data_IF_886385994013
#
_entry.id   IF_886385994013
#
_cell.length_a   1.000
_cell.length_b   1.000
_cell.length_c   1.000
_cell.angle_alpha   90.00
_cell.angle_beta   90.00
_cell.angle_gamma   90.00
#
_symmetry.space_group_name_H-M   'P 1'
#
loop_
_entity.id
_entity.type
_entity.pdbx_description
1 polymer ?
#
# COMPACT_ATOMS: atom_id res chain seq x y z
N UNK A 1 -15.54 44.44 30.76
CA UNK A 1 -14.24 44.11 31.78
C UNK A 1 -13.19 43.20 30.70
N UNK A 2 -12.00 44.33 30.40
CA UNK A 2 -11.42 44.07 29.41
C UNK A 2 -10.40 42.43 29.95
N UNK A 3 -9.62 41.55 28.97
CA UNK A 3 -8.58 41.52 29.34
C UNK A 3 -7.69 40.96 27.85
N UNK A 4 -7.63 41.97 26.63
CA UNK A 4 -6.72 41.78 25.25
C UNK A 4 -4.82 41.81 25.96
N UNK A 5 -4.79 40.28 25.54
CA UNK A 5 -2.67 40.39 25.13
C UNK A 5 -2.45 39.63 24.43
N UNK A 6 -2.38 39.90 23.32
CA UNK A 6 -1.31 40.36 22.37
C UNK A 6 -0.16 40.10 22.67
N UNK A 7 0.19 39.53 21.04
CA UNK A 7 1.34 39.54 20.04
C UNK A 7 2.47 38.81 21.11
N UNK A 8 3.04 38.22 20.23
CA UNK A 8 4.61 38.18 19.77
C UNK A 8 4.82 37.06 18.68
N UNK A 9 5.24 38.20 17.23
CA UNK A 9 5.95 37.39 16.62
C UNK A 9 7.57 37.30 16.87
N UNK A 10 8.22 36.47 16.19
CA UNK A 10 9.74 36.23 16.29
C UNK A 10 9.87 35.59 14.83
N UNK A 11 10.43 36.40 13.79
CA UNK A 11 10.80 36.28 12.72
C UNK A 11 12.52 36.02 13.14
N UNK A 12 13.23 34.48 12.11
CA UNK A 12 14.61 35.04 12.22
C UNK A 12 14.53 33.77 10.92
N UNK A 13 15.09 34.79 9.81
CA UNK A 13 16.15 34.49 8.62
C UNK A 13 17.16 33.97 8.94
N UNK A 14 17.92 33.17 8.21
CA UNK A 14 19.17 33.09 8.25
C UNK A 14 20.04 32.39 6.68
N UNK A 15 20.46 33.32 6.01
CA UNK A 15 20.18 32.76 4.57
C UNK A 15 22.10 32.57 5.03
N UNK A 16 22.48 31.68 4.35
CA UNK A 16 23.89 31.54 4.24
C UNK A 16 24.45 30.60 2.85
N UNK A 17 24.76 31.86 1.78
CA UNK A 17 25.39 31.45 0.75
C UNK A 17 26.86 31.47 1.03
N UNK A 18 27.47 30.15 0.25
CA UNK A 18 29.26 30.08 -0.12
C UNK A 18 29.43 29.20 -1.27
N UNK A 19 29.58 29.34 -2.05
CA UNK A 19 30.59 29.74 -3.45
C UNK A 19 31.32 28.72 -3.59
N UNK A 20 31.52 28.85 -5.10
CA UNK A 20 31.98 27.71 -5.85
C UNK A 20 33.84 28.50 -5.65
N UNK A 21 34.90 27.48 -5.96
CA UNK A 21 36.19 27.19 -6.63
C UNK A 21 36.45 26.04 -6.90
N UNK A 22 36.82 25.63 -8.40
CA UNK A 22 37.52 26.21 -8.76
C UNK A 22 38.86 25.80 -9.00
N UNK A 23 39.68 24.75 -10.25
CA UNK A 23 41.07 24.66 -10.79
C UNK A 23 41.09 23.08 -11.18
N UNK A 24 40.60 23.23 -12.52
CA UNK A 24 41.93 22.96 -13.77
C UNK A 24 43.50 22.20 -13.43
N UNK A 25 43.70 21.20 -13.53
CA UNK A 25 44.94 20.61 -14.14
C UNK A 25 44.99 19.72 -15.21
N UNK A 26 44.96 20.02 -16.08
CA UNK A 26 45.26 19.26 -17.37
C UNK A 26 46.89 18.90 -17.13
N UNK A 27 47.28 17.80 -17.41
CA UNK A 27 48.63 17.43 -17.43
C UNK A 27 48.50 15.81 -18.79
N UNK A 28 49.11 16.47 -20.00
CA UNK A 28 49.42 15.75 -20.87
C UNK A 28 50.53 14.70 -20.66
N UNK A 29 50.92 13.39 -21.08
CA UNK A 29 52.17 12.69 -20.76
C UNK A 29 51.86 11.42 -21.36
N UNK A 30 52.51 11.18 -22.57
CA UNK A 30 53.03 10.05 -23.00
C UNK A 30 52.70 9.25 -23.08
N UNK A 31 52.42 8.27 -24.62
CA UNK A 31 53.22 6.94 -25.03
C UNK A 31 53.58 6.54 -24.76
N UNK A 32 53.06 4.92 -24.80
CA UNK A 32 53.44 3.53 -24.68
C UNK A 32 52.73 3.02 -25.45
N UNK A 33 53.12 2.41 -26.13
CA UNK A 33 52.74 1.32 -27.42
C UNK A 33 53.26 0.42 -27.26
N UNK A 34 52.47 -0.86 -26.31
CA UNK A 34 52.80 -2.10 -26.37
C UNK A 34 51.53 -2.67 -26.57
N UNK A 35 51.45 -3.50 -27.88
CA UNK A 35 51.24 -4.68 -29.01
C UNK A 35 50.11 -5.26 -28.30
N UNK A 36 49.34 -5.49 -28.40
CA UNK A 36 47.63 -6.27 -27.95
C UNK A 36 48.17 -7.33 -28.90
N UNK A 37 47.63 -8.47 -27.81
CA UNK A 37 46.84 -9.47 -28.33
C UNK A 37 46.85 -11.08 -27.52
N UNK A 38 46.58 -10.58 -26.36
CA UNK A 38 45.74 -12.06 -25.67
C UNK A 38 45.08 -11.53 -24.64
N UNK A 39 44.15 -10.94 -24.81
CA UNK A 39 42.75 -10.76 -23.87
C UNK A 39 41.37 -10.75 -24.47
N UNK A 40 40.88 -11.23 -25.51
CA UNK A 40 39.58 -11.58 -26.49
C UNK A 40 39.50 -12.44 -26.06
N UNK A 41 40.05 -13.77 -25.48
CA UNK A 41 39.60 -15.35 -24.91
C UNK A 41 38.98 -15.09 -23.58
N UNK A 42 39.02 -14.29 -22.58
CA UNK A 42 38.30 -14.19 -21.43
C UNK A 42 36.88 -14.00 -21.12
N UNK A 43 36.48 -12.96 -22.22
CA UNK A 43 35.41 -12.30 -22.02
C UNK A 43 34.04 -13.36 -22.40
N UNK A 44 34.44 -14.05 -23.78
CA UNK A 44 33.56 -14.68 -24.08
C UNK A 44 33.04 -16.27 -23.10
N UNK A 45 33.82 -16.33 -21.97
CA UNK A 45 33.40 -17.70 -21.01
C UNK A 45 32.13 -16.64 -20.17
N UNK A 46 32.62 -15.82 -19.66
CA UNK A 46 31.60 -14.93 -18.91
C UNK A 46 30.14 -15.18 -19.22
N UNK A 47 29.88 -14.55 -20.81
CA UNK A 47 28.90 -14.42 -21.32
C UNK A 47 28.42 -15.78 -21.45
N UNK A 48 28.65 -16.93 -21.80
CA UNK A 48 27.77 -17.74 -21.46
C UNK A 48 26.74 -18.70 -20.05
N UNK A 49 27.95 -18.20 -19.22
CA UNK A 49 27.53 -18.62 -18.08
C UNK A 49 26.28 -17.88 -17.40
N UNK A 50 25.83 -16.31 -17.51
CA UNK A 50 24.77 -15.90 -17.43
C UNK A 50 23.70 -16.17 -18.34
N UNK A 51 23.92 -17.09 -19.72
CA UNK A 51 22.48 -17.20 -20.30
C UNK A 51 21.94 -18.71 -19.96
N UNK A 52 22.73 -19.46 -19.22
CA UNK A 52 22.36 -20.66 -18.44
C UNK A 52 21.56 -20.86 -17.14
N UNK A 53 21.94 -19.69 -16.78
CA UNK A 53 20.54 -19.67 -15.41
C UNK A 53 19.34 -18.63 -15.97
N UNK A 54 19.16 -18.17 -16.38
CA UNK A 54 18.17 -17.15 -17.10
C UNK A 54 16.95 -18.04 -17.59
N UNK A 55 17.26 -19.91 -17.76
CA UNK A 55 16.16 -20.81 -17.95
C UNK A 55 15.68 -21.95 -16.69
N UNK A 56 15.56 -21.09 -15.58
CA UNK A 56 15.05 -21.87 -14.56
C UNK A 56 13.54 -21.18 -14.91
N UNK A 57 13.07 -21.55 -15.97
CA UNK A 57 11.07 -21.66 -15.33
C UNK A 57 10.67 -20.93 -14.50
N UNK A 58 10.39 -19.58 -14.10
CA UNK A 58 9.67 -19.15 -13.00
C UNK A 58 8.60 -20.16 -13.15
N UNK A 59 7.41 -21.04 -13.15
CA UNK A 59 6.20 -21.73 -13.62
C UNK A 59 5.64 -20.47 -13.01
N UNK A 60 4.93 -19.94 -14.13
CA UNK A 60 4.13 -18.61 -13.47
C UNK A 60 2.86 -19.80 -13.34
N UNK A 61 2.73 -20.08 -11.72
CA UNK A 61 1.54 -20.81 -11.03
C UNK A 61 0.30 -19.46 -11.53
N UNK A 62 -0.21 -20.08 -13.00
CA UNK A 62 -1.59 -19.03 -13.38
C UNK A 62 -3.09 -19.81 -13.20
N UNK A 63 -2.95 -19.72 -11.41
CA UNK A 63 -4.13 -19.69 -11.20
C UNK A 63 -4.91 -18.62 -10.87
N UNK A 64 -5.55 -18.09 -11.77
CA UNK A 64 -5.93 -16.34 -11.36
C UNK A 64 -6.01 -16.34 -9.70
N UNK A 65 -6.02 -15.42 -9.54
CA UNK A 65 -5.83 -15.18 -7.60
C UNK A 65 -6.84 -14.86 -7.60
N UNK A 66 -8.17 -15.25 -6.37
CA UNK A 66 -9.26 -15.10 -5.82
C UNK A 66 -9.74 -13.94 -6.14
N UNK A 67 -10.43 -13.13 -5.89
CA UNK A 67 -11.50 -12.20 -5.77
C UNK A 67 -11.17 -11.73 -4.45
N UNK A 68 -11.74 -12.79 -3.45
CA UNK A 68 -11.14 -12.68 -1.98
C UNK A 68 -10.20 -12.78 -1.54
N UNK A 69 -8.60 -12.81 -2.31
CA UNK A 69 -7.52 -12.48 -1.86
C UNK A 69 -7.30 -11.43 -2.64
N UNK A 70 -7.65 -11.05 -3.43
CA UNK A 70 -7.28 -9.32 -4.07
C UNK A 70 -8.00 -8.28 -3.03
N UNK A 71 -9.31 -8.82 -1.96
CA UNK A 71 -9.90 -8.24 -1.93
C UNK A 71 -9.11 -7.68 -0.20
N UNK A 72 -8.21 -9.08 0.24
CA UNK A 72 -7.62 -9.16 1.37
C UNK A 72 -6.48 -8.08 1.25
N UNK A 73 -6.04 -8.57 0.25
CA UNK A 73 -4.37 -7.51 0.19
C UNK A 73 -4.66 -6.01 -0.30
N UNK A 74 -5.44 -5.77 -0.92
CA UNK A 74 -6.23 -4.58 -0.93
C UNK A 74 -6.57 -3.69 0.39
N UNK A 75 -7.36 -4.56 1.31
CA UNK A 75 -7.93 -3.85 1.83
C UNK A 75 -6.54 -3.82 3.44
N UNK A 76 -5.57 -4.72 3.27
CA UNK A 76 -4.30 -4.48 4.09
C UNK A 76 -3.64 -3.55 3.58
N UNK A 77 -3.29 -2.84 2.49
CA UNK A 77 -2.88 -1.76 1.87
C UNK A 77 -3.24 -0.68 2.37
N UNK A 78 -4.27 -0.40 2.63
CA UNK A 78 -5.19 0.52 2.97
C UNK A 78 -5.01 0.72 4.72
N UNK A 79 -5.17 -0.60 5.40
CA UNK A 79 -4.53 -0.45 6.52
C UNK A 79 -3.30 0.08 7.25
N UNK A 80 -2.70 -0.34 6.40
CA UNK A 80 -0.88 0.51 6.30
C UNK A 80 -1.24 1.62 6.12
N UNK A 81 -1.69 2.08 4.86
CA UNK A 81 -1.95 3.74 4.91
C UNK A 81 -2.41 4.56 5.94
N UNK A 82 -3.22 3.74 6.83
CA UNK A 82 -3.55 4.45 8.02
C UNK A 82 -2.51 4.91 8.98
N UNK A 83 -2.08 4.06 8.88
CA UNK A 83 -0.46 3.40 9.91
C UNK A 83 -1.55 3.26 11.05
N UNK A 84 -2.23 1.94 10.86
CA UNK A 84 -3.15 0.91 11.35
C UNK A 84 -1.99 -0.21 11.82
N UNK A 85 -1.47 -0.80 12.77
CA UNK A 85 -0.65 -2.34 13.11
C UNK A 85 -0.96 -3.34 11.90
N UNK A 86 -0.78 -4.16 11.59
CA UNK A 86 -1.01 -5.99 11.85
C UNK A 86 -2.12 -6.40 12.39
N UNK A 87 -1.87 -6.12 13.16
CA UNK A 87 -3.06 -6.45 14.06
C UNK A 87 -4.79 -6.03 13.57
N UNK A 88 -4.58 -4.87 13.64
CA UNK A 88 -5.62 -4.07 12.95
C UNK A 88 -6.27 -4.76 11.75
N UNK A 89 -5.60 -5.35 10.79
CA UNK A 89 -5.68 -6.23 9.79
C UNK A 89 -6.25 -7.47 10.19
N UNK A 90 -5.33 -8.12 10.88
CA UNK A 90 -6.57 -9.56 11.49
C UNK A 90 -7.39 -9.06 11.94
N UNK A 91 -8.16 -8.40 12.66
CA UNK A 91 -9.05 -7.93 13.65
C UNK A 91 -9.84 -7.86 12.18
N UNK A 92 -9.47 -7.07 10.99
CA UNK A 92 -10.62 -6.95 9.98
C UNK A 92 -10.79 -7.89 9.27
N UNK A 93 -9.96 -8.74 9.19
CA UNK A 93 -9.96 -10.08 8.48
C UNK A 93 -10.84 -10.99 9.11
N UNK A 94 -10.69 -11.04 10.22
CA UNK A 94 -11.43 -11.99 11.34
C UNK A 94 -13.07 -11.35 11.07
N UNK A 95 -13.50 -10.07 10.90
CA UNK A 95 -14.50 -9.57 11.68
C UNK A 95 -15.37 -9.90 9.58
N UNK A 96 -14.69 -9.34 9.25
CA UNK A 96 -15.00 -9.36 7.65
C UNK A 96 -14.87 -11.01 6.56
N UNK A 97 -14.11 -12.50 7.75
CA UNK A 97 -14.70 -13.19 7.52
C UNK A 97 -16.09 -13.72 7.65
N UNK A 98 -16.55 -13.39 9.20
CA UNK A 98 -17.69 -13.51 9.87
C UNK A 98 -18.50 -12.85 9.17
N UNK A 99 -19.06 -11.72 8.24
CA UNK A 99 -19.39 -11.23 7.70
C UNK A 99 -19.94 -11.34 6.32
N UNK A 100 -19.08 -12.18 5.68
CA UNK A 100 -19.08 -12.27 4.01
C UNK A 100 -18.32 -13.37 3.33
N UNK A 101 -17.42 -13.84 3.98
CA UNK A 101 -16.23 -14.41 3.98
C UNK A 101 -15.33 -13.55 2.83
N UNK A 102 -15.46 -11.85 2.82
CA UNK A 102 -14.50 -10.87 1.70
C UNK A 102 -15.70 -11.50 0.66
N UNK A 103 -16.71 -11.69 0.47
CA UNK A 103 -17.88 -11.64 -0.76
C UNK A 103 -18.26 -10.06 -0.67
N UNK A 104 -17.68 -9.96 -2.48
CA UNK A 104 -18.36 -8.94 -2.31
C UNK A 104 -19.80 -8.57 -3.18
N UNK A 105 -20.76 -9.66 -3.15
CA UNK A 105 -21.76 -9.94 -3.61
C UNK A 105 -22.31 -10.61 -3.03
N UNK A 106 -21.96 -10.89 -1.53
CA UNK A 106 -22.65 -11.21 -0.56
C UNK A 106 -24.28 -10.69 -0.39
N UNK A 107 -25.13 -11.52 -0.14
CA UNK A 107 -26.36 -10.84 0.04
C UNK A 107 -27.28 -11.28 1.17
N UNK A 108 -27.75 -11.00 2.65
CA UNK A 108 -28.78 -11.03 3.49
C UNK A 108 -29.58 -10.79 2.97
N UNK A 109 -30.60 -11.98 2.76
CA UNK A 109 -32.12 -11.76 2.29
C UNK A 109 -33.21 -11.42 3.09
N UNK A 110 -32.77 -11.54 4.25
CA UNK A 110 -33.46 -11.28 5.32
C UNK A 110 -33.42 -9.69 5.80
N UNK A 111 -32.54 -9.03 5.94
CA UNK A 111 -31.72 -7.94 6.40
C UNK A 111 -31.21 -6.91 5.54
N UNK A 112 -30.97 -7.28 4.21
CA UNK A 112 -30.89 -6.19 3.01
C UNK A 112 -29.31 -6.28 3.23
N UNK A 113 -28.70 -6.93 4.29
CA UNK A 113 -27.41 -6.19 4.30
C UNK A 113 -26.29 -6.82 3.03
N UNK A 114 -25.23 -6.07 2.74
CA UNK A 114 -24.69 -6.33 1.32
C UNK A 114 -23.17 -5.94 1.16
N UNK A 115 -22.66 -7.08 0.66
CA UNK A 115 -20.99 -6.78 -0.02
C UNK A 115 -20.50 -7.28 1.39
N UNK A 116 -18.89 -7.08 1.30
CA UNK A 116 -17.97 -7.69 1.96
C UNK A 116 -18.42 -7.17 3.45
N UNK A 117 -18.95 -5.90 3.89
CA UNK A 117 -18.78 -5.30 5.06
C UNK A 117 -20.70 -5.33 5.87
N UNK A 118 -21.38 -5.84 4.81
CA UNK A 118 -22.64 -6.26 5.09
C UNK A 118 -23.09 -4.79 5.50
N UNK A 119 -22.81 -4.15 4.52
CA UNK A 119 -23.33 -2.57 4.90
C UNK A 119 -25.13 -2.96 5.02
N UNK A 120 -25.94 -1.94 5.62
CA UNK A 120 -27.56 -1.81 6.08
C UNK A 120 -27.90 -0.57 6.02
N UNK A 121 -28.03 0.56 5.33
CA UNK A 121 -28.57 -0.63 3.68
C UNK A 121 -27.32 -0.39 2.96
N UNK A 122 -26.98 -1.14 2.16
CA UNK A 122 -25.82 -1.63 0.56
C UNK A 122 -25.81 0.01 0.53
N UNK A 123 -26.61 0.51 -0.49
CA UNK A 123 -26.91 1.47 -0.90
C UNK A 123 -26.05 3.18 -0.01
N UNK A 124 -25.69 2.80 0.99
CA UNK A 124 -25.11 3.60 1.97
C UNK A 124 -23.32 3.94 1.18
N UNK A 125 -22.78 2.98 0.62
CA UNK A 125 -21.57 2.47 -0.15
C UNK A 125 -21.62 3.64 -1.29
N UNK A 126 -22.71 3.70 -2.01
CA UNK A 126 -22.75 4.91 -2.77
C UNK A 126 -22.17 6.07 -2.93
N UNK A 127 -21.94 6.56 -1.36
CA UNK A 127 -21.06 7.57 -0.93
C UNK A 127 -19.58 7.78 -1.45
N UNK A 128 -19.04 6.03 -1.67
CA UNK A 128 -17.63 6.53 -1.84
C UNK A 128 -17.32 6.01 -3.10
N UNK A 129 -18.61 5.54 -3.72
CA UNK A 129 -18.53 5.36 -5.25
C UNK A 129 -19.56 4.83 -6.16
N UNK A 130 -20.34 5.03 -7.07
CA UNK A 130 -21.88 4.57 -7.72
C UNK A 130 -21.68 2.82 -8.36
N UNK A 131 -19.94 2.17 -7.92
CA UNK A 131 -19.78 0.85 -8.78
C UNK A 131 -20.07 0.08 -7.44
N UNK A 132 -20.35 0.47 -6.24
CA UNK A 132 -20.28 -0.42 -4.89
C UNK A 132 -20.75 -1.91 -4.85
N UNK A 133 -22.03 -2.06 -5.46
CA UNK A 133 -22.45 -3.38 -6.04
C UNK A 133 -21.38 -4.33 -6.48
N UNK A 134 -20.61 -4.11 -7.68
CA UNK A 134 -19.75 -5.10 -8.02
C UNK A 134 -17.87 -4.45 -7.52
N UNK A 135 -18.10 -3.43 -7.04
CA UNK A 135 -16.57 -3.09 -6.85
C UNK A 135 -16.11 -4.10 -5.63
N UNK A 136 -15.55 -4.63 -4.89
CA UNK A 136 -15.01 -4.75 -4.10
C UNK A 136 -13.91 -3.36 -3.60
N UNK A 137 -13.21 -2.92 -4.07
CA UNK A 137 -12.43 -2.03 -3.53
C UNK A 137 -13.25 -0.47 -3.01
N UNK A 138 -14.70 -0.66 -3.92
CA UNK A 138 -15.50 0.53 -3.36
C UNK A 138 -16.24 0.16 -1.56
N UNK A 139 -16.68 -0.96 -1.63
CA UNK A 139 -16.93 -1.57 -0.60
C UNK A 139 -15.88 -1.76 0.32
N UNK A 140 -14.85 -1.58 0.47
CA UNK A 140 -13.48 -1.77 1.64
C UNK A 140 -13.38 -0.61 1.84
N UNK A 141 -13.46 0.32 0.94
CA UNK A 141 -13.19 2.07 1.19
C UNK A 141 -14.38 2.54 2.66
N UNK A 142 -15.27 2.30 1.58
CA UNK A 142 -16.59 2.61 2.70
C UNK A 142 -16.65 1.63 4.22
N UNK A 143 -16.26 0.58 4.15
CA UNK A 143 -16.62 -0.29 5.64
C UNK A 143 -15.19 0.34 6.28
N UNK A 144 -13.62 0.65 5.91
CA UNK A 144 -12.86 1.19 6.75
C UNK A 144 -13.02 2.79 7.27
N UNK A 145 -14.14 3.33 6.35
CA UNK A 145 -14.34 4.81 6.75
C UNK A 145 -15.30 4.56 7.86
N UNK A 146 -16.22 3.63 7.69
CA UNK A 146 -17.50 3.30 9.00
C UNK A 146 -16.78 2.64 9.90
N UNK A 147 -15.82 1.96 10.08
CA UNK A 147 -15.59 1.20 11.34
C UNK A 147 -14.14 2.45 11.77
N UNK A 148 -13.58 3.66 11.35
CA UNK A 148 -13.31 4.07 11.62
C UNK A 148 -13.88 5.53 12.78
N UNK A 149 -15.45 5.70 12.00
CA UNK A 149 -15.67 6.74 11.98
C UNK A 149 -16.47 6.09 13.71
N UNK A 150 -17.21 4.84 13.33
CA UNK A 150 -17.79 4.00 14.44
C UNK A 150 -17.16 4.17 15.79
N UNK A 151 -16.31 3.28 15.46
CA UNK A 151 -15.52 2.02 16.64
C UNK A 151 -13.98 2.70 16.30
N UNK A 152 -13.53 3.90 16.16
CA UNK A 152 -12.39 4.22 16.05
C UNK A 152 -10.94 3.17 15.10
N UNK A 153 -11.20 1.61 15.02
CA UNK A 153 -10.81 1.17 14.59
C UNK A 153 -10.95 -0.64 14.31
N UNK A 154 -10.68 -1.28 13.42
CA UNK A 154 -10.85 -2.37 13.37
C UNK A 154 -10.88 -3.52 14.13
N UNK A 155 -10.06 -3.17 14.98
CA UNK A 155 -10.08 -4.42 16.30
C UNK A 155 -11.14 -4.00 17.92
N UNK A 156 -11.63 -2.36 17.39
CA UNK A 156 -12.56 -1.91 17.91
C UNK A 156 -14.27 -2.20 17.87
N UNK A 157 -14.15 -2.60 15.98
CA UNK A 157 -15.27 -3.28 15.54
C UNK A 157 -15.17 -4.50 15.85
N UNK A 158 -14.10 -5.12 15.93
CA UNK A 158 -14.09 -6.87 16.02
C UNK A 158 -14.40 -7.25 17.48
N UNK A 159 -14.09 -6.13 18.55
CA UNK A 159 -14.26 -6.66 19.89
C UNK A 159 -16.09 -6.31 20.26
N UNK A 160 -16.26 -4.98 19.68
CA UNK A 160 -18.00 -4.99 19.63
C UNK A 160 -18.67 -6.04 18.94
N UNK A 161 -18.62 -6.58 17.39
CA UNK A 161 -18.77 -7.79 16.92
C UNK A 161 -19.16 -9.01 18.19
N UNK A 162 -17.89 -9.33 18.99
CA UNK A 162 -17.89 -10.13 19.29
C UNK A 162 -18.14 -10.51 20.53
N UNK A 163 -19.01 -9.20 21.26
CA UNK A 163 -20.08 -8.78 22.74
C UNK A 163 -21.62 -9.22 22.04
N UNK A 164 -21.51 -8.27 20.95
CA UNK A 164 -22.88 -8.07 20.29
C UNK A 164 -23.51 -8.83 19.04
N UNK A 165 -22.48 -9.41 18.19
CA UNK A 165 -23.09 -10.59 17.26
C UNK A 165 -23.01 -9.29 15.95
N UNK A 166 -23.13 -7.93 16.15
CA UNK A 166 -22.57 -6.77 15.17
C UNK A 166 -21.99 -6.09 15.25
N UNK A 167 -21.91 -5.52 14.17
CA UNK A 167 -20.74 -3.95 14.05
C UNK A 167 -21.30 -2.94 12.90
#
# INVERSE_FOLDING_TARGET
MDRQRAMRTTTAAAVLAVAALGSTAAHAGSRSERTGADHYGEWRIHQRTWQTTARLGVKRLSHPVSMRVRSRAFASRLVSRRLWSSDQFRCLDSLWTRESNWNHLAYNRWSGAYGIPQALPGDKMGLVGWDWRSNPRTQIRWGLKYIKGRYGSPCGAWGHFRSHNWY
#
